data_IF_680200996171
#
_entry.id   IF_680200996171
#
_cell.length_a   1.000
_cell.length_b   1.000
_cell.length_c   1.000
_cell.angle_alpha   90.00
_cell.angle_beta   90.00
_cell.angle_gamma   90.00
#
_symmetry.space_group_name_H-M   'P 1'
#
loop_
_entity.id
_entity.type
_entity.pdbx_description
1 polymer ?
#
# COMPACT_ATOMS: atom_id res chain seq x y z
N UNK A 1 -60.46 12.21 -19.22
CA UNK A 1 -59.88 11.09 -18.84
C UNK A 1 -59.37 11.96 -17.50
N UNK A 2 -59.81 11.17 -16.27
CA UNK A 2 -59.50 12.21 -14.86
C UNK A 2 -57.99 12.00 -15.29
N UNK A 3 -57.08 12.75 -14.02
CA UNK A 3 -56.07 12.36 -14.04
C UNK A 3 -55.62 11.29 -13.27
N UNK A 4 -54.74 10.56 -13.56
CA UNK A 4 -54.73 9.30 -12.59
C UNK A 4 -53.94 9.80 -11.48
N UNK A 5 -54.68 9.41 -10.26
CA UNK A 5 -53.71 10.25 -8.80
C UNK A 5 -52.77 9.53 -8.82
N UNK A 6 -51.90 10.32 -8.36
CA UNK A 6 -50.52 9.89 -7.96
C UNK A 6 -50.16 9.07 -6.91
N UNK A 7 -49.75 7.74 -6.77
CA UNK A 7 -49.57 7.26 -6.01
C UNK A 7 -48.36 7.46 -5.09
N UNK A 8 -48.47 7.85 -4.12
CA UNK A 8 -47.65 8.58 -2.79
C UNK A 8 -46.80 7.29 -1.96
N UNK A 9 -47.57 6.68 -2.08
CA UNK A 9 -46.99 5.60 -1.19
C UNK A 9 -46.04 4.84 -1.87
N UNK A 10 -46.21 4.40 -3.28
CA UNK A 10 -45.28 4.14 -3.91
C UNK A 10 -43.89 5.00 -4.37
N UNK A 11 -44.55 6.34 -4.48
CA UNK A 11 -43.21 7.08 -4.62
C UNK A 11 -42.27 7.73 -3.15
N UNK A 12 -43.06 7.33 -1.96
CA UNK A 12 -42.28 7.61 -0.98
C UNK A 12 -41.16 6.10 -0.50
N UNK A 13 -41.76 5.10 -1.15
CA UNK A 13 -41.46 3.70 -0.91
C UNK A 13 -39.99 4.37 -1.99
N UNK A 14 -39.99 4.47 -3.22
CA UNK A 14 -38.58 4.39 -3.72
C UNK A 14 -37.98 6.22 -3.55
N UNK A 15 -38.44 7.22 -2.83
CA UNK A 15 -37.46 7.88 -2.44
C UNK A 15 -37.25 7.85 -1.36
N UNK A 16 -37.68 7.33 -0.39
CA UNK A 16 -36.93 6.85 0.79
C UNK A 16 -35.73 5.42 0.74
N UNK A 17 -35.99 4.87 -0.34
CA UNK A 17 -34.99 3.41 -0.95
C UNK A 17 -34.00 4.12 -1.20
N UNK A 18 -34.15 5.28 -2.47
CA UNK A 18 -32.93 6.15 -2.62
C UNK A 18 -32.16 5.22 -3.84
N UNK A 19 -32.56 4.02 -4.45
CA UNK A 19 -32.12 3.60 -5.84
C UNK A 19 -32.56 4.10 -6.52
N UNK A 20 -33.21 4.92 -6.90
CA UNK A 20 -33.68 5.86 -8.41
C UNK A 20 -33.58 7.02 -8.36
N UNK A 21 -33.30 7.23 -9.46
CA UNK A 21 -33.01 9.31 -9.39
C UNK A 21 -34.98 9.90 -8.89
N UNK A 22 -34.78 11.11 -8.68
CA UNK A 22 -35.97 11.37 -8.32
C UNK A 22 -36.82 12.21 -9.60
N UNK A 23 -36.03 12.43 -11.08
CA UNK A 23 -36.62 12.34 -12.09
C UNK A 23 -37.10 10.88 -12.38
N UNK A 24 -36.55 9.88 -12.56
CA UNK A 24 -37.41 8.82 -12.97
C UNK A 24 -38.62 7.92 -11.73
N UNK A 25 -38.31 8.53 -10.88
CA UNK A 25 -39.51 8.76 -10.19
C UNK A 25 -40.67 9.12 -10.20
N UNK A 26 -40.76 10.31 -10.95
CA UNK A 26 -41.53 11.31 -11.44
C UNK A 26 -41.88 11.13 -12.61
N UNK A 27 -40.91 10.32 -13.57
CA UNK A 27 -41.69 9.79 -15.02
C UNK A 27 -42.31 8.82 -14.65
N UNK A 28 -42.06 7.80 -13.61
CA UNK A 28 -43.01 6.33 -13.53
C UNK A 28 -44.63 6.66 -12.71
N UNK A 29 -44.35 7.64 -12.60
CA UNK A 29 -45.13 7.81 -11.53
C UNK A 29 -46.71 9.40 -12.22
N UNK A 30 -45.88 9.96 -13.24
CA UNK A 30 -46.97 10.41 -13.93
C UNK A 30 -47.13 11.99 -13.62
N UNK A 31 -45.97 12.19 -12.74
CA UNK A 31 -45.62 13.73 -12.32
C UNK A 31 -44.59 14.11 -12.33
N UNK A 32 -44.35 15.54 -11.87
CA UNK A 32 -43.07 16.39 -11.64
C UNK A 32 -41.66 15.89 -10.65
N UNK A 33 -40.65 16.26 -10.75
CA UNK A 33 -39.68 16.37 -9.79
C UNK A 33 -39.80 17.16 -8.54
N UNK A 34 -40.05 18.42 -9.19
CA UNK A 34 -40.53 19.23 -8.20
C UNK A 34 -41.90 18.79 -7.07
N UNK A 35 -43.30 18.11 -7.78
CA UNK A 35 -44.47 17.59 -6.27
C UNK A 35 -43.50 16.72 -5.76
N UNK A 36 -42.41 15.53 -6.59
CA UNK A 36 -41.93 14.66 -5.47
C UNK A 36 -41.52 15.65 -3.88
N UNK A 37 -40.39 16.23 -4.42
CA UNK A 37 -39.68 17.49 -3.42
C UNK A 37 -40.64 18.07 -2.59
N UNK A 38 -41.55 18.72 -3.13
CA UNK A 38 -42.22 19.02 -2.90
C UNK A 38 -43.51 18.34 -1.69
N UNK A 39 -43.99 17.26 -1.99
CA UNK A 39 -44.18 15.89 -0.99
C UNK A 39 -43.30 15.54 0.08
N UNK A 40 -42.15 15.18 -0.80
CA UNK A 40 -40.88 14.76 0.55
C UNK A 40 -41.08 15.41 1.55
N UNK A 41 -40.97 16.77 1.28
CA UNK A 41 -40.66 18.06 2.12
C UNK A 41 -41.85 18.34 3.10
N UNK A 42 -43.13 18.16 2.54
CA UNK A 42 -44.51 18.14 3.30
C UNK A 42 -44.88 16.93 4.40
N UNK A 43 -44.38 16.09 4.10
CA UNK A 43 -44.28 14.55 4.78
C UNK A 43 -43.33 14.23 5.46
N UNK A 44 -42.37 14.72 5.09
CA UNK A 44 -41.27 14.42 6.25
C UNK A 44 -40.32 13.22 5.61
N UNK A 45 -40.03 12.95 4.60
CA UNK A 45 -39.77 11.90 3.55
C UNK A 45 -38.08 11.96 4.11
N UNK A 46 -37.29 11.00 4.17
CA UNK A 46 -36.05 11.32 4.29
C UNK A 46 -35.08 10.71 2.77
N UNK A 47 -34.18 10.49 2.36
CA UNK A 47 -33.88 9.67 1.12
C UNK A 47 -32.49 9.37 1.29
N UNK A 48 -32.05 7.94 1.58
CA UNK A 48 -31.07 7.14 2.02
C UNK A 48 -30.09 7.40 0.68
N UNK A 49 -29.09 7.64 0.52
CA UNK A 49 -28.35 7.63 -0.84
C UNK A 49 -27.24 6.14 -0.72
N UNK A 50 -27.33 5.58 0.42
CA UNK A 50 -26.45 4.41 0.38
C UNK A 50 -26.88 3.49 -0.45
N UNK A 51 -27.74 2.71 -0.83
CA UNK A 51 -28.38 1.93 -1.44
C UNK A 51 -28.18 2.32 -3.12
N UNK A 52 -27.84 3.70 -3.72
CA UNK A 52 -27.17 4.38 -4.65
C UNK A 52 -25.69 4.16 -4.86
N UNK A 53 -25.12 4.28 -4.12
CA UNK A 53 -23.77 4.29 -3.73
C UNK A 53 -23.55 2.33 -3.95
N UNK A 54 -23.79 1.74 -3.45
CA UNK A 54 -23.94 0.21 -3.44
C UNK A 54 -24.81 -0.24 -4.89
N UNK A 55 -25.53 0.11 -6.04
CA UNK A 55 -25.97 0.32 -7.06
C UNK A 55 -24.62 0.79 -8.24
N UNK A 56 -24.14 1.63 -7.66
CA UNK A 56 -23.20 2.40 -8.32
C UNK A 56 -21.49 1.52 -8.39
N UNK A 57 -21.63 0.46 -7.39
CA UNK A 57 -20.51 -0.39 -7.00
C UNK A 57 -20.57 -1.70 -7.70
N UNK A 58 -22.13 -1.75 -7.95
CA UNK A 58 -22.39 -3.44 -8.23
C UNK A 58 -22.10 -2.90 -9.85
N UNK A 59 -23.04 -1.65 -10.33
CA UNK A 59 -23.02 -1.66 -11.80
C UNK A 59 -21.18 -1.30 -12.79
N UNK A 60 -20.32 -1.19 -11.72
CA UNK A 60 -19.22 -1.26 -12.22
C UNK A 60 -18.44 -2.45 -12.21
N UNK A 61 -18.93 -3.56 -11.67
CA UNK A 61 -18.69 -5.14 -12.15
C UNK A 61 -19.05 -5.41 -12.91
N UNK A 62 -20.23 -5.12 -12.97
CA UNK A 62 -20.61 -6.10 -14.81
C UNK A 62 -19.74 -5.04 -16.22
N UNK A 63 -18.83 -5.52 -16.69
CA UNK A 63 -18.43 -5.79 -18.15
C UNK A 63 -18.96 -4.37 -19.04
N UNK A 64 -18.03 -3.82 -19.12
CA UNK A 64 -18.35 -2.59 -20.57
C UNK A 64 -16.69 -3.23 -20.77
N UNK A 65 -17.09 -3.36 -22.59
CA UNK A 65 -15.77 -3.90 -23.42
C UNK A 65 -15.00 -3.56 -23.53
N UNK A 66 -14.23 -2.37 -22.72
CA UNK A 66 -13.10 -1.61 -23.08
C UNK A 66 -12.07 -2.08 -22.81
N UNK A 67 -11.71 -2.96 -21.74
CA UNK A 67 -10.72 -3.22 -20.91
C UNK A 67 -10.26 -4.83 -21.44
N UNK A 68 -9.33 -5.41 -22.52
CA UNK A 68 -9.21 -6.80 -22.01
C UNK A 68 -8.04 -6.88 -21.21
N UNK A 69 -8.82 -7.21 -20.07
CA UNK A 69 -8.29 -7.92 -18.59
C UNK A 69 -9.78 -8.66 -17.97
N UNK A 70 -9.87 -10.34 -17.99
CA UNK A 70 -10.36 -10.95 -17.70
C UNK A 70 -10.22 -10.85 -16.02
N UNK A 71 -11.40 -9.87 -15.62
CA UNK A 71 -11.29 -9.86 -13.97
C UNK A 71 -11.83 -11.29 -13.21
N UNK A 72 -12.41 -11.85 -14.31
CA UNK A 72 -13.23 -13.10 -13.57
C UNK A 72 -12.42 -14.43 -13.51
N UNK A 73 -11.10 -14.42 -14.74
CA UNK A 73 -10.46 -15.88 -15.24
C UNK A 73 -8.99 -15.96 -14.44
N UNK A 74 -8.67 -14.65 -13.71
CA UNK A 74 -7.66 -14.77 -12.98
C UNK A 74 -8.28 -14.91 -11.35
N UNK A 75 -9.46 -14.80 -11.18
CA UNK A 75 -9.48 -14.89 -9.48
C UNK A 75 -10.04 -16.74 -8.97
N UNK A 76 -10.10 -16.73 -9.97
CA UNK A 76 -10.74 -18.42 -9.97
C UNK A 76 -9.39 -19.73 -10.41
N UNK A 77 -8.24 -19.06 -9.53
CA UNK A 77 -6.80 -20.40 -9.62
C UNK A 77 -7.92 -20.96 -8.50
N UNK A 78 -7.71 -22.72 -8.58
CA UNK A 78 -8.29 -23.10 -7.50
C UNK A 78 -7.24 -22.85 -6.41
N UNK A 79 -8.10 -22.38 -5.34
CA UNK A 79 -7.51 -22.64 -3.69
C UNK A 79 -7.65 -21.06 -2.98
N UNK A 80 -8.49 -20.16 -4.00
CA UNK A 80 -8.98 -18.53 -3.48
C UNK A 80 -10.56 -18.55 -3.17
N UNK A 81 -10.96 -18.40 -2.17
CA UNK A 81 -11.87 -18.17 -1.61
C UNK A 81 -12.80 -16.69 -2.39
N UNK A 82 -14.06 -16.98 -2.59
CA UNK A 82 -15.07 -15.83 -3.67
C UNK A 82 -15.68 -14.76 -1.92
N UNK A 83 -15.83 -13.33 -2.39
CA UNK A 83 -16.36 -12.98 -1.37
C UNK A 83 -17.62 -12.11 -2.09
N UNK A 84 -18.78 -12.40 -0.75
CA UNK A 84 -19.68 -12.14 -1.08
C UNK A 84 -20.00 -11.39 1.16
N UNK A 85 -19.13 -10.41 1.75
CA UNK A 85 -19.22 -10.04 2.59
C UNK A 85 -19.03 -8.97 2.95
N UNK A 86 -19.46 -7.84 3.71
CA UNK A 86 -19.53 -6.30 4.47
C UNK A 86 -18.40 -6.32 4.75
N UNK A 87 -17.50 -6.01 3.98
CA UNK A 87 -16.45 -5.13 4.17
C UNK A 87 -16.20 -3.62 4.94
N UNK A 88 -17.49 -3.21 5.37
CA UNK A 88 -17.25 -1.74 6.40
C UNK A 88 -17.47 -2.12 7.85
N UNK A 89 -17.79 -3.48 8.40
CA UNK A 89 -17.80 -3.70 9.72
C UNK A 89 -17.04 -4.63 10.30
N UNK A 90 -15.95 -4.12 11.07
CA UNK A 90 -15.28 -4.29 12.17
C UNK A 90 -15.67 -4.48 13.37
N UNK A 91 -15.64 -5.96 13.35
CA UNK A 91 -16.50 -6.93 14.95
C UNK A 91 -18.05 -7.08 14.39
N UNK A 92 -17.97 -8.81 14.59
CA UNK A 92 -19.17 -9.42 14.24
C UNK A 92 -20.49 -8.54 14.79
N UNK A 93 -21.28 -7.77 14.57
CA UNK A 93 -22.81 -7.23 15.45
C UNK A 93 -23.60 -8.18 14.55
N UNK A 94 -24.28 -9.00 15.31
CA UNK A 94 -25.90 -10.39 15.01
C UNK A 94 -26.47 -9.44 13.62
N UNK A 95 -25.93 -9.42 12.73
CA UNK A 95 -27.53 -9.06 11.53
C UNK A 95 -28.21 -10.17 11.31
N UNK A 96 -29.30 -9.77 11.40
CA UNK A 96 -30.90 -10.29 11.55
C UNK A 96 -30.66 -11.14 10.18
N UNK A 97 -30.74 -12.37 10.52
CA UNK A 97 -30.14 -13.65 9.09
C UNK A 97 -31.52 -14.15 8.78
N UNK A 98 -31.81 -12.98 7.60
CA UNK A 98 -32.56 -13.49 6.51
C UNK A 98 -32.00 -13.61 5.03
N UNK A 99 -31.28 -14.81 4.42
CA UNK A 99 -30.26 -14.88 3.28
C UNK A 99 -28.81 -14.68 3.16
N UNK A 100 -28.13 -15.11 4.35
CA UNK A 100 -27.01 -15.83 3.82
C UNK A 100 -26.70 -16.61 4.44
N UNK A 101 -25.97 -17.99 3.45
CA UNK A 101 -25.96 -19.76 4.18
C UNK A 101 -24.45 -19.12 4.87
N UNK A 102 -24.60 -18.72 6.41
CA UNK A 102 -23.45 -18.75 7.44
C UNK A 102 -23.35 -20.55 7.79
N UNK A 103 -22.54 -21.00 6.61
CA UNK A 103 -21.84 -22.11 7.39
C UNK A 103 -20.87 -21.67 8.53
N UNK A 104 -21.16 -21.52 9.73
CA UNK A 104 -20.03 -21.66 10.45
C UNK A 104 -19.56 -23.01 10.33
N UNK A 105 -18.28 -22.79 9.31
CA UNK A 105 -16.89 -23.77 8.67
C UNK A 105 -16.56 -23.83 10.11
N UNK A 106 -16.29 -25.03 11.04
CA UNK A 106 -15.94 -24.94 12.45
C UNK A 106 -14.32 -25.13 11.91
N UNK A 107 -14.09 -26.01 10.99
CA UNK A 107 -12.82 -26.05 10.61
C UNK A 107 -11.55 -24.59 10.49
N UNK A 108 -12.71 -23.84 9.44
CA UNK A 108 -12.00 -21.89 9.11
C UNK A 108 -11.95 -21.65 10.77
N UNK A 109 -13.24 -21.92 12.03
CA UNK A 109 -12.90 -21.09 13.08
C UNK A 109 -11.81 -21.76 13.91
N UNK A 110 -11.21 -22.80 13.60
CA UNK A 110 -10.44 -23.30 13.96
C UNK A 110 -9.04 -23.38 13.67
N UNK A 111 -9.17 -23.64 12.34
CA UNK A 111 -7.58 -22.67 11.18
C UNK A 111 -7.23 -21.03 11.44
N UNK A 112 -8.42 -20.56 12.08
CA UNK A 112 -8.46 -18.89 12.59
C UNK A 112 -7.58 -18.61 13.86
N UNK A 113 -8.22 -20.20 14.57
CA UNK A 113 -7.34 -20.02 16.35
C UNK A 113 -6.22 -20.60 16.26
N UNK A 114 -5.96 -21.54 15.92
CA UNK A 114 -4.52 -22.18 14.96
C UNK A 114 -3.64 -21.08 15.01
N UNK A 115 -3.66 -19.93 14.35
CA UNK A 115 -3.01 -19.07 13.09
C UNK A 115 -2.15 -18.29 14.67
N UNK A 116 -1.11 -18.54 14.30
CA UNK A 116 -0.46 -18.06 15.31
C UNK A 116 0.44 -16.44 15.59
N UNK A 117 0.26 -15.97 14.75
CA UNK A 117 -0.18 -14.43 14.45
C UNK A 117 1.15 -14.00 13.35
N UNK A 118 1.37 -12.91 13.02
CA UNK A 118 2.31 -12.75 12.23
C UNK A 118 3.94 -12.19 13.28
N UNK A 119 3.93 -12.15 14.49
CA UNK A 119 5.09 -11.56 15.32
C UNK A 119 5.71 -13.12 15.15
N UNK A 120 7.48 -12.47 15.34
CA UNK A 120 8.14 -13.09 15.04
C UNK A 120 8.46 -14.10 13.84
N UNK A 121 7.74 -13.77 13.16
CA UNK A 121 7.80 -14.55 11.80
C UNK A 121 8.49 -14.28 10.43
N UNK A 122 9.56 -14.72 10.41
CA UNK A 122 10.50 -14.10 9.29
C UNK A 122 10.11 -14.41 7.91
N UNK A 123 9.27 -13.98 7.32
CA UNK A 123 8.30 -14.26 5.54
C UNK A 123 9.20 -13.66 4.72
N UNK A 124 10.29 -12.90 5.17
CA UNK A 124 11.37 -11.98 3.95
C UNK A 124 11.89 -13.29 3.38
N UNK A 125 12.44 -14.82 4.56
CA UNK A 125 13.51 -15.92 3.90
C UNK A 125 12.16 -16.22 2.43
N UNK A 126 10.90 -16.32 2.85
CA UNK A 126 10.03 -16.95 2.04
C UNK A 126 9.75 -16.75 0.65
N UNK A 127 10.09 -15.39 0.51
CA UNK A 127 9.68 -14.65 -0.76
C UNK A 127 10.92 -13.59 -1.53
N UNK A 128 12.20 -14.17 -0.27
CA UNK A 128 13.30 -13.49 -1.38
C UNK A 128 13.85 -13.80 -2.25
N UNK A 129 14.52 -13.68 -3.14
CA UNK A 129 15.15 -14.46 -4.43
C UNK A 129 15.93 -15.39 -4.19
N UNK A 130 16.05 -16.92 -5.07
CA UNK A 130 16.99 -17.44 -4.78
C UNK A 130 18.34 -17.49 -4.89
N UNK A 131 18.73 -16.83 -6.28
CA UNK A 131 20.33 -16.50 -6.71
C UNK A 131 19.91 -14.93 -6.84
N UNK A 132 20.96 -14.28 -7.26
CA UNK A 132 21.77 -13.00 -7.20
C UNK A 132 21.32 -12.72 -8.76
N UNK A 133 20.66 -12.11 -9.05
CA UNK A 133 19.97 -11.38 -10.46
C UNK A 133 20.31 -10.05 -10.49
N UNK A 134 20.34 -9.49 -12.00
CA UNK A 134 20.61 -7.42 -12.60
C UNK A 134 19.31 -7.28 -12.75
N UNK A 135 18.86 -6.77 -12.55
CA UNK A 135 17.54 -5.53 -13.13
C UNK A 135 17.60 -4.51 -14.34
N UNK A 136 17.19 -4.73 -14.96
CA UNK A 136 17.61 -3.69 -16.22
C UNK A 136 16.14 -3.14 -17.28
N UNK A 137 14.68 -3.58 -16.28
CA UNK A 137 13.40 -2.58 -16.62
C UNK A 137 13.27 -1.54 -15.60
N UNK A 138 13.22 -0.60 -16.87
CA UNK A 138 12.40 0.74 -16.66
C UNK A 138 10.94 1.01 -16.35
N UNK A 139 10.56 1.87 -15.75
CA UNK A 139 9.06 2.53 -14.99
C UNK A 139 8.54 2.55 -16.85
N UNK A 140 7.47 1.88 -16.24
CA UNK A 140 6.64 1.84 -17.70
C UNK A 140 6.10 2.96 -18.13
N UNK A 141 6.11 3.30 -19.56
CA UNK A 141 5.41 4.73 -20.17
C UNK A 141 4.71 3.89 -21.41
N UNK A 142 3.47 4.52 -21.51
CA UNK A 142 2.81 4.89 -22.60
C UNK A 142 3.86 5.01 -24.04
N UNK A 143 3.12 4.61 -25.29
CA UNK A 143 2.96 3.22 -25.36
C UNK A 143 4.10 2.23 -25.35
N UNK A 144 5.29 2.59 -25.18
CA UNK A 144 6.56 1.46 -25.55
C UNK A 144 6.67 0.63 -24.19
N UNK A 145 5.53 0.44 -23.16
CA UNK A 145 5.56 -0.26 -22.13
C UNK A 145 6.88 -0.17 -21.11
N UNK A 146 7.53 -1.97 -20.47
CA UNK A 146 8.87 -1.30 -19.81
C UNK A 146 9.81 -1.46 -20.74
N UNK A 147 10.75 -0.13 -20.74
CA UNK A 147 11.95 -0.05 -21.48
C UNK A 147 13.22 -0.82 -20.64
N UNK A 148 13.55 -1.06 -21.75
CA UNK A 148 15.26 -1.93 -21.00
C UNK A 148 16.37 -0.36 -21.09
N UNK A 149 17.03 -0.38 -19.66
CA UNK A 149 18.23 0.24 -20.13
C UNK A 149 19.25 0.19 -20.65
N UNK A 150 19.66 0.97 -21.51
CA UNK A 150 20.84 0.88 -22.15
C UNK A 150 22.07 1.02 -22.07
N UNK A 151 22.31 1.87 -20.51
CA UNK A 151 23.31 2.84 -20.73
C UNK A 151 24.00 2.68 -19.37
N UNK A 152 25.20 2.35 -18.73
CA UNK A 152 25.90 1.99 -17.49
C UNK A 152 25.10 3.29 -16.61
N UNK A 153 25.11 2.86 -15.47
CA UNK A 153 24.46 4.25 -14.21
C UNK A 153 25.46 3.49 -12.96
N UNK A 154 24.94 3.95 -11.97
CA UNK A 154 25.52 3.75 -10.64
C UNK A 154 24.96 2.20 -10.47
N UNK A 155 26.35 1.77 -10.11
CA UNK A 155 26.29 0.55 -9.14
C UNK A 155 25.26 -0.28 -7.87
N UNK A 156 24.32 0.04 -7.93
CA UNK A 156 23.34 -0.51 -6.90
C UNK A 156 23.50 -1.98 -6.74
N UNK A 157 23.67 -2.18 -5.30
CA UNK A 157 23.40 -3.61 -4.83
C UNK A 157 22.22 -3.37 -3.69
N UNK A 158 20.76 -4.32 -4.15
CA UNK A 158 19.33 -4.35 -3.45
C UNK A 158 19.35 -5.35 -2.83
N UNK A 159 18.96 -5.49 -1.57
CA UNK A 159 18.54 -6.65 -1.26
C UNK A 159 17.28 -6.79 -0.94
N UNK A 160 17.22 -8.04 -1.41
CA UNK A 160 15.64 -8.11 -1.53
C UNK A 160 14.87 -8.91 -0.41
N UNK A 161 13.97 -8.05 0.32
CA UNK A 161 13.30 -8.27 1.06
C UNK A 161 12.39 -9.30 0.96
N UNK A 162 11.71 -9.24 -0.38
CA UNK A 162 10.35 -9.12 -1.14
C UNK A 162 10.09 -8.29 -2.15
N UNK A 163 10.98 -7.57 -3.06
CA UNK A 163 11.01 -6.55 -3.53
C UNK A 163 9.82 -6.52 -4.21
N UNK A 164 9.06 -5.80 -4.44
CA UNK A 164 8.44 -5.16 -5.25
C UNK A 164 9.13 -4.81 -6.56
N UNK A 165 8.75 -5.09 -7.20
CA UNK A 165 9.59 -4.65 -8.88
C UNK A 165 9.40 -3.18 -9.55
N UNK A 166 8.52 -2.81 -8.72
CA UNK A 166 8.28 -1.36 -9.37
C UNK A 166 9.28 -0.18 -8.36
N UNK A 167 9.61 -1.32 -7.55
CA UNK A 167 10.78 -0.16 -7.04
C UNK A 167 12.16 -0.41 -7.44
N UNK A 168 12.77 -1.82 -8.25
CA UNK A 168 14.02 -2.08 -9.25
C UNK A 168 13.35 -0.51 -10.31
N UNK A 169 12.53 -1.29 -10.94
CA UNK A 169 12.38 -0.13 -11.71
C UNK A 169 12.05 1.55 -11.65
N UNK A 170 12.10 1.94 -10.37
CA UNK A 170 12.10 3.10 -10.06
C UNK A 170 13.98 3.86 -9.84
N UNK A 171 14.31 3.15 -9.55
CA UNK A 171 15.35 2.28 -9.55
C UNK A 171 16.58 2.55 -10.60
N UNK A 172 16.02 1.93 -11.79
CA UNK A 172 17.18 1.91 -12.90
C UNK A 172 16.11 2.77 -13.63
N UNK A 173 15.21 3.50 -13.67
CA UNK A 173 14.37 5.16 -14.15
C UNK A 173 15.44 5.88 -13.60
N UNK A 174 15.90 5.89 -12.42
CA UNK A 174 16.56 7.14 -11.73
C UNK A 174 18.30 6.83 -11.99
N UNK A 175 18.72 5.91 -13.23
CA UNK A 175 19.72 5.69 -13.79
C UNK A 175 20.87 4.68 -13.15
N UNK A 176 20.19 3.48 -12.03
CA UNK A 176 20.86 3.10 -11.32
C UNK A 176 21.17 1.70 -12.29
N UNK A 177 22.40 1.16 -12.44
CA UNK A 177 22.59 -0.37 -12.28
C UNK A 177 22.59 -1.25 -11.22
N UNK A 178 21.41 -2.05 -11.23
CA UNK A 178 20.74 -2.77 -10.04
C UNK A 178 21.18 -4.25 -9.70
N UNK A 179 22.25 -4.32 -9.07
CA UNK A 179 22.11 -6.26 -8.40
C UNK A 179 21.14 -6.64 -7.40
N UNK A 180 20.47 -7.34 -7.85
CA UNK A 180 19.91 -7.65 -6.51
C UNK A 180 20.04 -9.63 -5.81
N UNK A 181 20.72 -9.10 -4.63
CA UNK A 181 21.09 -10.33 -4.03
C UNK A 181 19.95 -10.55 -2.98
N UNK A 182 20.12 -11.83 -2.58
CA UNK A 182 19.14 -12.73 -1.45
C UNK A 182 18.79 -12.22 0.11
N UNK A 183 17.78 -12.00 0.36
CA UNK A 183 17.79 -11.71 2.37
C UNK A 183 18.84 -11.90 3.12
N UNK A 184 19.52 -12.66 2.93
CA UNK A 184 20.52 -13.71 3.39
C UNK A 184 22.21 -13.16 3.41
N UNK A 185 22.27 -11.86 2.11
CA UNK A 185 23.07 -11.68 1.97
C UNK A 185 24.22 -11.33 2.73
N UNK A 186 25.80 -11.65 2.81
CA UNK A 186 26.28 -11.07 3.60
C UNK A 186 26.95 -9.73 3.32
N UNK A 187 27.88 -8.57 4.29
CA UNK A 187 28.49 -7.32 3.49
C UNK A 187 29.70 -7.80 2.96
N UNK A 188 30.55 -9.28 3.07
CA UNK A 188 31.45 -9.37 1.68
C UNK A 188 30.60 -9.61 0.70
N UNK A 189 29.66 -10.07 0.39
CA UNK A 189 29.01 -10.37 -0.96
C UNK A 189 28.42 -9.05 -1.24
N UNK A 190 28.18 -8.16 -0.51
CA UNK A 190 27.48 -6.86 -0.84
C UNK A 190 28.43 -6.25 -1.51
N UNK A 191 30.10 -6.13 -0.79
CA UNK A 191 30.68 -4.91 -1.05
C UNK A 191 32.10 -5.93 -2.52
N UNK A 192 32.16 -7.37 -2.15
CA UNK A 192 32.27 -7.59 -3.24
C UNK A 192 31.80 -7.17 -4.77
N UNK A 193 30.95 -6.87 -5.25
CA UNK A 193 30.45 -5.98 -5.82
C UNK A 193 30.66 -4.34 -6.41
N UNK A 194 31.14 -4.01 -5.20
CA UNK A 194 31.90 -2.70 -5.72
C UNK A 194 30.73 -1.35 -5.59
N UNK A 195 30.06 -1.64 -4.84
CA UNK A 195 28.47 -0.93 -5.11
C UNK A 195 29.06 0.74 -4.96
N UNK A 196 28.14 1.62 -5.78
CA UNK A 196 28.18 3.31 -5.11
C UNK A 196 27.03 3.33 -4.29
N UNK A 197 26.45 2.93 -4.08
CA UNK A 197 24.76 2.61 -3.12
C UNK A 197 24.26 1.16 -2.91
N UNK A 198 23.49 1.17 -1.76
CA UNK A 198 23.10 0.10 -1.08
C UNK A 198 21.47 0.36 -1.03
N UNK A 199 20.52 -0.68 -1.54
CA UNK A 199 19.72 -0.28 -1.67
C UNK A 199 18.25 -1.47 -0.28
N UNK A 200 17.89 -1.05 0.35
CA UNK A 200 17.14 -2.46 1.21
C UNK A 200 15.76 -2.04 1.03
N UNK A 201 14.97 -3.27 0.15
CA UNK A 201 13.52 -3.44 -0.17
C UNK A 201 12.74 -3.51 0.96
N UNK A 202 11.45 -3.30 0.73
CA UNK A 202 10.51 -3.45 1.32
C UNK A 202 10.08 -5.43 1.81
N UNK A 203 9.49 -5.70 2.20
CA UNK A 203 9.26 -6.96 2.66
C UNK A 203 7.99 -7.39 3.81
N UNK A 204 7.28 -8.98 3.76
CA UNK A 204 6.53 -8.91 5.21
C UNK A 204 7.27 -9.79 6.00
N UNK A 205 6.24 -9.45 7.21
CA UNK A 205 7.01 -10.34 8.34
C UNK A 205 7.57 -9.46 9.54
N UNK A 206 8.12 -10.02 10.56
CA UNK A 206 8.15 -9.24 11.55
C UNK A 206 9.79 -8.67 11.26
N UNK A 207 9.92 -7.24 11.66
CA UNK A 207 11.24 -7.10 11.65
C UNK A 207 12.52 -7.37 12.50
N UNK A 208 11.78 -8.05 13.60
CA UNK A 208 12.84 -8.28 14.44
C UNK A 208 12.96 -9.44 14.32
N UNK A 209 12.62 -10.84 13.15
CA UNK A 209 12.91 -11.87 13.07
C UNK A 209 13.92 -11.76 11.57
N UNK A 210 13.45 -10.69 10.65
CA UNK A 210 14.25 -10.73 9.62
C UNK A 210 15.44 -9.91 10.04
N UNK A 211 15.47 -8.86 11.14
CA UNK A 211 16.44 -8.14 11.64
C UNK A 211 17.90 -9.26 12.41
N UNK A 212 17.60 -10.56 12.34
CA UNK A 212 18.84 -11.43 12.82
C UNK A 212 19.65 -11.62 11.75
N UNK A 213 19.42 -11.74 10.31
CA UNK A 213 20.85 -11.50 9.58
C UNK A 213 21.11 -10.29 8.75
N UNK A 214 20.22 -9.22 8.58
CA UNK A 214 20.13 -8.19 8.14
C UNK A 214 20.53 -7.17 9.05
N UNK A 215 20.79 -6.80 9.91
CA UNK A 215 21.05 -5.86 11.19
C UNK A 215 22.68 -5.99 10.76
N UNK A 216 22.88 -7.33 11.29
CA UNK A 216 24.35 -7.84 10.86
C UNK A 216 25.34 -7.16 9.71
N UNK A 217 24.26 -7.38 8.96
CA UNK A 217 25.09 -7.19 7.45
C UNK A 217 24.93 -5.31 7.28
N UNK A 218 23.96 -4.74 7.44
CA UNK A 218 23.48 -3.59 7.45
C UNK A 218 24.95 -2.71 7.90
N UNK A 219 25.06 -3.07 9.61
CA UNK A 219 25.75 -2.89 10.73
C UNK A 219 27.31 -2.71 9.85
N UNK A 220 27.89 -3.66 9.35
CA UNK A 220 28.76 -4.55 8.84
C UNK A 220 29.25 -3.46 7.48
N UNK A 221 28.12 -3.42 6.38
CA UNK A 221 28.52 -2.41 5.59
C UNK A 221 28.54 -0.87 5.72
N UNK A 222 27.89 -0.15 6.63
CA UNK A 222 27.90 0.85 7.36
C UNK A 222 29.36 1.54 7.87
N UNK A 223 29.81 0.29 8.48
CA UNK A 223 31.29 0.74 9.45
C UNK A 223 32.74 0.31 8.32
N UNK A 224 32.37 -0.70 7.36
CA UNK A 224 33.24 -0.62 6.05
C UNK A 224 33.34 0.17 5.22
N UNK A 225 32.11 0.76 4.61
CA UNK A 225 31.87 1.70 3.51
C UNK A 225 31.24 3.12 3.79
N UNK A 226 31.73 3.98 3.48
CA UNK A 226 30.73 5.71 3.08
C UNK A 226 29.91 5.66 1.45
N UNK A 227 29.38 4.91 1.85
CA UNK A 227 28.58 4.82 0.62
C UNK A 227 26.35 5.17 0.67
N UNK A 228 25.68 6.14 -0.51
CA UNK A 228 24.81 5.85 -0.01
C UNK A 228 23.88 4.62 0.25
N UNK A 229 23.25 4.60 1.08
CA UNK A 229 22.00 3.70 1.86
C UNK A 229 20.28 4.39 1.61
N UNK A 230 20.04 3.20 1.14
CA UNK A 230 18.46 3.88 1.02
C UNK A 230 17.56 2.48 1.35
N UNK A 231 17.00 2.70 2.48
CA UNK A 231 16.00 1.63 2.84
C UNK A 231 14.39 2.06 2.69
N UNK A 232 13.68 0.90 2.28
CA UNK A 232 11.78 1.20 1.82
C UNK A 232 11.29 0.06 2.89
N UNK A 233 10.14 0.98 3.49
CA UNK A 233 9.17 -0.23 4.19
C UNK A 233 10.10 -1.39 5.41
N UNK A 234 10.02 -2.31 5.00
CA UNK A 234 10.71 -2.96 5.63
C UNK A 234 12.48 -3.03 6.13
N UNK A 235 12.95 -1.96 4.78
CA UNK A 235 14.12 -1.48 4.50
C UNK A 235 14.42 -0.60 5.36
N UNK A 236 13.68 0.21 5.86
CA UNK A 236 13.58 0.94 7.02
C UNK A 236 13.43 0.60 8.03
N UNK A 237 12.86 -0.32 8.29
CA UNK A 237 12.82 -0.65 9.77
C UNK A 237 14.10 -1.53 10.28
N UNK A 238 14.90 -2.22 9.18
CA UNK A 238 16.31 -2.52 8.99
C UNK A 238 17.24 -2.01 9.53
N UNK A 239 17.17 -0.88 8.56
CA UNK A 239 18.31 0.14 8.60
C UNK A 239 17.97 1.24 10.33
N UNK A 240 16.74 1.37 10.66
CA UNK A 240 17.05 1.78 12.09
C UNK A 240 17.12 0.54 13.25
N UNK A 241 17.04 -0.34 13.45
CA UNK A 241 17.26 -1.06 14.24
C UNK A 241 18.96 -1.31 13.93
N UNK A 242 19.51 -1.22 12.57
CA UNK A 242 20.77 -1.51 12.32
C UNK A 242 21.31 0.12 13.12
N UNK A 243 21.03 0.80 12.98
CA UNK A 243 21.23 2.40 13.58
C UNK A 243 21.31 2.63 15.35
N UNK A 244 20.25 0.95 15.85
CA UNK A 244 19.99 0.93 17.55
C UNK A 244 18.59 1.36 17.25
N UNK A 245 17.70 1.96 16.71
CA UNK A 245 16.17 1.96 17.23
C UNK A 245 15.33 0.50 17.28
N UNK A 246 14.37 0.94 17.55
CA UNK A 246 13.53 -0.30 18.19
C UNK A 246 12.21 -0.17 17.00
N UNK A 247 11.15 -1.13 16.83
CA UNK A 247 9.86 -1.21 16.20
C UNK A 247 9.25 -1.67 16.87
N UNK A 248 8.12 -1.89 16.41
CA UNK A 248 7.24 -1.69 17.50
C UNK A 248 5.55 -2.44 16.50
N UNK A 249 5.63 -3.34 16.96
CA UNK A 249 3.63 -3.63 16.27
C UNK A 249 2.34 -2.65 16.44
N UNK A 250 1.97 -2.50 15.63
CA UNK A 250 0.89 -1.41 15.37
C UNK A 250 -0.35 -2.10 15.74
N UNK A 251 -1.38 -1.77 16.58
CA UNK A 251 -2.76 -1.93 16.42
C UNK A 251 -3.56 -2.51 14.80
N UNK A 252 -3.38 -1.82 14.15
CA UNK A 252 -4.53 -2.00 12.61
C UNK A 252 -2.90 -1.58 11.23
N UNK A 253 -1.79 -1.43 11.44
CA UNK A 253 -1.07 -0.56 10.75
C UNK A 253 -1.54 0.20 9.32
N UNK A 254 -0.94 0.94 8.78
CA UNK A 254 -0.98 1.68 7.51
C UNK A 254 -1.38 0.66 6.54
N UNK A 255 -2.52 0.83 5.31
CA UNK A 255 -2.69 -0.04 4.51
C UNK A 255 -3.65 0.81 3.78
N UNK A 256 -3.32 1.54 2.74
CA UNK A 256 -3.66 2.42 1.68
C UNK A 256 -3.00 3.29 0.82
N UNK A 257 -3.47 3.74 -0.03
CA UNK A 257 -3.00 4.78 -0.90
C UNK A 257 -3.46 6.54 -0.83
N UNK A 258 -3.82 6.29 0.07
CA UNK A 258 -4.22 8.23 0.66
C UNK A 258 -3.87 8.40 2.05
N UNK A 259 -2.36 8.08 2.43
CA UNK A 259 -1.93 8.46 3.69
C UNK A 259 -1.24 9.71 3.40
N UNK A 260 -1.35 10.69 4.45
CA UNK A 260 -0.99 12.14 4.05
C UNK A 260 0.28 12.21 5.39
N UNK A 261 2.09 12.33 4.84
CA UNK A 261 3.06 12.04 5.60
C UNK A 261 3.69 13.51 5.69
N UNK A 262 4.19 14.19 6.15
CA UNK A 262 4.68 15.30 6.21
C UNK A 262 6.14 15.58 6.25
N UNK A 263 7.19 15.61 5.47
CA UNK A 263 8.32 16.16 5.39
C UNK A 263 9.03 17.03 6.67
N UNK A 264 9.24 16.93 8.01
CA UNK A 264 9.24 17.54 8.65
C UNK A 264 10.64 18.88 8.65
N UNK A 265 11.59 18.83 7.18
CA UNK A 265 12.48 19.58 7.27
C UNK A 265 12.29 20.38 6.20
N UNK A 266 11.71 20.09 5.34
CA UNK A 266 11.22 20.94 4.03
C UNK A 266 9.24 21.45 4.25
N UNK A 267 8.67 20.86 5.59
CA UNK A 267 7.34 21.03 5.60
C UNK A 267 6.31 20.49 4.51
N UNK A 268 7.06 19.87 3.41
CA UNK A 268 5.81 19.59 2.59
C UNK A 268 4.97 18.28 3.06
N UNK A 269 4.20 18.07 2.34
CA UNK A 269 3.21 16.92 2.67
C UNK A 269 2.70 16.51 1.41
N UNK A 270 2.99 14.87 1.44
CA UNK A 270 2.66 14.06 0.62
C UNK A 270 1.75 12.98 0.80
N UNK A 271 0.92 12.60 -0.29
CA UNK A 271 -0.37 11.42 -0.05
C UNK A 271 0.66 10.47 -0.37
N UNK A 272 0.73 9.10 0.22
CA UNK A 272 1.84 8.74 -0.11
C UNK A 272 1.10 6.88 0.31
N UNK A 273 1.57 5.44 -0.38
CA UNK A 273 1.17 4.82 -0.06
C UNK A 273 1.84 3.78 0.97
N UNK A 274 0.73 3.01 1.84
CA UNK A 274 0.98 2.35 2.84
C UNK A 274 0.67 1.32 2.81
N UNK A 275 1.74 -0.15 3.50
CA UNK A 275 1.48 -1.45 3.38
C UNK A 275 2.55 -2.00 4.29
N UNK A 276 1.92 -1.76 5.99
CA UNK A 276 2.80 -2.48 6.67
C UNK A 276 2.21 -2.43 8.47
N UNK A 277 2.32 -3.44 9.04
CA UNK A 277 2.07 -3.30 10.71
C UNK A 277 3.22 -3.28 11.13
N UNK A 278 4.05 -2.64 11.55
CA UNK A 278 5.16 -2.80 12.25
C UNK A 278 5.80 -0.87 11.83
N UNK A 279 6.00 -0.18 13.03
CA UNK A 279 6.53 1.18 12.57
C UNK A 279 8.07 1.09 13.64
N UNK A 280 8.79 1.98 13.20
CA UNK A 280 10.09 2.33 14.46
C UNK A 280 9.44 3.30 15.20
N UNK A 281 10.14 3.41 16.11
CA UNK A 281 9.88 3.85 17.41
C UNK A 281 10.88 5.19 17.34
N UNK A 282 10.08 6.34 17.58
CA UNK A 282 10.41 7.67 17.00
C UNK A 282 11.57 8.22 18.70
N UNK A 283 10.59 7.58 19.45
CA UNK A 283 11.58 7.98 20.91
C UNK A 283 12.67 7.24 21.06
N UNK A 284 13.17 5.85 20.70
CA UNK A 284 14.49 4.97 20.33
C UNK A 284 15.26 5.71 19.50
N UNK A 285 14.79 6.44 18.84
CA UNK A 285 16.43 7.07 18.10
C UNK A 285 17.38 7.30 18.58
N UNK A 286 18.60 6.52 18.24
CA UNK A 286 19.68 7.31 18.79
C UNK A 286 20.53 8.44 18.79
N UNK A 287 21.28 8.81 18.84
CA UNK A 287 21.99 10.53 18.54
C UNK A 287 23.01 10.20 17.34
N UNK A 288 22.44 11.14 16.54
CA UNK A 288 23.16 10.39 15.31
C UNK A 288 21.64 10.49 14.21
N UNK A 289 20.34 9.66 14.83
CA UNK A 289 19.43 9.56 13.79
C UNK A 289 18.40 10.41 13.67
N UNK A 290 18.08 11.20 12.93
CA UNK A 290 16.86 12.29 12.46
C UNK A 290 15.57 12.01 11.85
N UNK A 291 14.55 11.82 12.63
CA UNK A 291 13.25 12.04 12.39
C UNK A 291 13.28 12.89 11.02
N UNK A 292 12.46 12.35 9.70
CA UNK A 292 12.57 13.53 8.36
C UNK A 292 11.27 12.85 8.60
N UNK A 293 10.00 12.31 8.39
CA UNK A 293 8.71 12.25 8.04
C UNK A 293 8.12 11.42 8.97
N UNK A 294 6.71 11.70 9.08
CA UNK A 294 5.92 11.69 10.04
C UNK A 294 4.64 11.59 9.24
N UNK A 295 3.73 10.67 10.10
CA UNK A 295 2.48 10.58 9.63
C UNK A 295 1.26 11.76 10.64
N UNK A 296 0.53 12.13 9.10
CA UNK A 296 -0.21 12.88 9.69
C UNK A 296 -1.52 12.71 10.25
N UNK A 297 -1.76 11.11 10.14
CA UNK A 297 -2.85 10.80 10.68
C UNK A 297 -2.58 10.24 12.09
N UNK A 298 -1.71 9.81 12.46
CA UNK A 298 -1.43 9.15 13.99
C UNK A 298 0.38 9.57 14.58
N UNK A 299 0.77 10.41 14.07
CA UNK A 299 2.67 11.15 14.55
C UNK A 299 3.35 9.80 14.63
N UNK A 300 2.83 8.71 14.01
CA UNK A 300 4.01 6.85 13.49
C UNK A 300 5.31 7.84 12.90
N UNK A 301 6.51 7.35 12.95
CA UNK A 301 7.56 7.46 12.14
C UNK A 301 7.46 7.02 10.95
N UNK A 302 7.75 7.86 9.79
CA UNK A 302 7.63 7.83 8.38
C UNK A 302 9.13 7.74 7.73
N UNK A 303 10.15 7.95 8.18
CA UNK A 303 11.22 8.53 8.01
C UNK A 303 12.46 8.88 8.55
N UNK A 304 13.63 7.66 8.46
CA UNK A 304 14.70 8.88 8.98
C UNK A 304 16.17 8.99 7.87
N UNK A 305 16.84 9.72 9.32
CA UNK A 305 18.23 9.68 7.86
C UNK A 305 19.71 9.81 8.91
N UNK A 306 20.70 9.28 8.77
CA UNK A 306 22.08 9.87 9.54
C UNK A 306 22.27 11.10 9.47
N UNK A 307 22.75 11.91 10.24
CA UNK A 307 22.78 13.38 10.19
C UNK A 307 24.61 13.77 9.69
N UNK A 308 25.46 12.78 9.60
CA UNK A 308 27.03 12.80 9.04
C UNK A 308 26.89 12.13 7.73
N UNK A 309 25.97 11.31 6.88
CA UNK A 309 26.41 10.52 5.82
C UNK A 309 24.87 10.32 4.95
N UNK A 310 25.46 9.81 3.67
CA UNK A 310 23.81 9.91 2.93
C UNK A 310 23.34 8.73 3.18
N UNK A 311 22.59 8.48 4.31
CA UNK A 311 22.23 7.08 4.91
C UNK A 311 20.70 7.45 5.27
N UNK A 312 19.56 6.88 4.71
CA UNK A 312 18.22 7.17 4.99
C UNK A 312 17.21 6.19 4.84
N UNK A 313 15.94 6.53 5.11
CA UNK A 313 14.92 5.56 5.13
C UNK A 313 13.44 5.96 5.30
N UNK A 314 12.35 5.33 4.29
CA UNK A 314 10.83 5.70 4.55
C UNK A 314 10.18 4.63 4.89
N UNK A 315 8.91 4.76 5.66
CA UNK A 315 8.22 3.58 5.96
C UNK A 315 7.15 3.68 4.97
N UNK A 316 6.82 4.31 3.74
CA UNK A 316 5.96 4.31 2.82
C UNK A 316 6.40 3.59 1.56
N UNK A 317 5.65 3.87 0.71
CA UNK A 317 6.22 3.14 -0.70
C UNK A 317 6.24 3.92 -2.09
N UNK A 318 7.80 5.08 -1.85
CA UNK A 318 7.73 5.52 -3.18
C UNK A 318 7.82 5.33 -4.26
N UNK A 319 7.66 4.29 -4.92
CA UNK A 319 7.52 3.10 -5.75
C UNK A 319 5.70 3.24 -6.18
N UNK A 320 5.17 3.40 -4.91
CA UNK A 320 3.48 3.06 -5.27
C UNK A 320 2.97 1.90 -5.98
N UNK A 321 2.56 1.97 -6.79
CA UNK A 321 2.09 0.67 -7.40
C UNK A 321 0.84 -0.32 -6.65
N UNK A 322 0.05 -0.07 -6.06
CA UNK A 322 -0.63 1.29 -6.82
C UNK A 322 -0.64 2.35 -5.92
N UNK A 323 -0.60 3.62 -6.08
CA UNK A 323 -0.86 4.81 -5.40
C UNK A 323 -0.25 6.24 -5.89
N UNK A 324 -0.66 7.05 -5.19
CA UNK A 324 0.58 8.40 -5.93
C UNK A 324 1.89 8.40 -5.89
N UNK A 325 2.53 8.97 -6.47
CA UNK A 325 3.60 9.22 -7.42
C UNK A 325 4.49 10.57 -6.51
N UNK A 326 3.50 11.44 -5.64
CA UNK A 326 4.28 12.37 -4.84
C UNK A 326 5.76 12.19 -4.35
N UNK A 327 5.96 10.88 -4.06
CA UNK A 327 7.18 10.95 -3.54
C UNK A 327 8.34 10.31 -4.70
N UNK A 328 8.29 10.10 -5.24
CA UNK A 328 9.19 9.34 -6.47
C UNK A 328 10.76 9.90 -6.52
N UNK A 329 11.07 11.19 -6.07
CA UNK A 329 11.79 12.26 -5.83
C UNK A 329 12.95 11.53 -5.25
N UNK A 330 12.60 10.73 -4.09
CA UNK A 330 13.63 9.76 -3.31
C UNK A 330 14.07 8.52 -3.66
N UNK A 331 14.47 8.29 -5.10
CA UNK A 331 14.71 7.52 -6.31
C UNK A 331 15.99 8.31 -6.66
N UNK A 332 15.63 9.43 -7.24
CA UNK A 332 16.01 10.50 -8.02
C UNK A 332 17.40 11.58 -6.82
N UNK A 333 17.20 11.69 -5.56
CA UNK A 333 18.02 12.03 -4.28
C UNK A 333 18.89 10.69 -3.92
N UNK A 334 18.59 9.24 -4.04
CA UNK A 334 19.76 8.28 -4.22
C UNK A 334 20.66 8.32 -5.20
N UNK A 335 20.28 8.41 -6.61
CA UNK A 335 20.88 8.40 -7.49
C UNK A 335 21.85 9.48 -7.35
N UNK A 336 21.56 10.85 -6.82
CA UNK A 336 22.45 12.24 -6.42
C UNK A 336 23.48 12.00 -5.36
N UNK A 337 23.34 11.73 -4.66
CA UNK A 337 24.04 11.17 -3.45
C UNK A 337 25.18 10.20 -3.48
N UNK A 338 24.81 9.44 -5.15
CA UNK A 338 26.04 8.43 -5.67
C UNK A 338 26.67 9.55 -6.63
N UNK A 339 26.39 10.79 -6.47
CA UNK A 339 27.05 11.72 -8.02
C UNK A 339 28.23 12.38 -6.41
N UNK A 340 27.95 12.41 -5.14
CA UNK A 340 28.27 13.59 -4.28
C UNK A 340 27.42 14.54 -4.10
N UNK A 341 26.49 14.79 -4.83
CA UNK A 341 25.78 16.49 -4.70
C UNK A 341 24.38 16.31 -3.99
N UNK A 342 24.21 15.39 -2.93
CA UNK A 342 23.23 15.32 -2.08
C UNK A 342 22.82 16.45 -1.12
#
# INVERSE_FOLDING_TARGET
TRPTRVDWVKAERFYRAGIIRVEAIAQKLGCTRQAVYKKAKEKGWTRSLSPRVHSVVTCKLDNEPDCQLPTSATVNEPGKPGEHTDARHNVPAPVDASDVHAREDEALVEAARDFRGLVGLDLARDVTCAQSYRWDEMLWAWPGGHAKRETPGHRVVAIDYGAKRNILRSLASAGCDVTVLPATATADDVLALNPQGVFLSNGPGDPAATGEYAVPMIRDVLDRADIPMFGICLGHQMLARALGAQTVKMNHGHHGANHPVKDVETGKVEITSMNHGFTVDSQSLPDGVVETHVSLFDGSNCGIRMSDRPVWSVQYHPEASPGPQDSYYLFERFARAMDGTA
#
